data_IF_677186649081
#
_entry.id   IF_677186649081
#
_cell.length_a   1.000
_cell.length_b   1.000
_cell.length_c   1.000
_cell.angle_alpha   90.00
_cell.angle_beta   90.00
_cell.angle_gamma   90.00
#
_symmetry.space_group_name_H-M   'P 1'
#
loop_
_entity.id
_entity.type
_entity.pdbx_description
1 polymer ?
#
# COMPACT_ATOMS: atom_id res chain seq x y z
N UNK A 1 -11.72 -5.82 13.04
CA UNK A 1 -11.63 -4.86 13.85
C UNK A 1 -12.98 -4.32 14.00
N UNK A 2 -13.98 -4.74 14.77
CA UNK A 2 -14.88 -3.56 15.18
C UNK A 2 -15.97 -4.07 15.75
N UNK A 3 -16.55 -5.30 16.32
CA UNK A 3 -17.87 -5.86 17.10
C UNK A 3 -18.29 -4.72 18.12
N UNK A 4 -17.49 -3.58 18.30
CA UNK A 4 -17.83 -2.76 19.14
C UNK A 4 -18.85 -1.30 18.58
N UNK A 5 -18.37 -1.14 17.36
CA UNK A 5 -18.31 -0.15 16.82
C UNK A 5 -19.08 0.03 15.27
N UNK A 6 -19.77 -0.86 15.00
CA UNK A 6 -20.28 -1.68 13.70
C UNK A 6 -20.73 -0.37 12.45
N UNK A 7 -21.56 0.84 13.15
CA UNK A 7 -21.63 1.51 12.39
C UNK A 7 -20.07 2.49 11.57
N UNK A 8 -18.79 2.54 12.41
CA UNK A 8 -18.10 3.09 11.79
C UNK A 8 -17.19 2.70 10.67
N UNK A 9 -17.00 3.12 9.45
CA UNK A 9 -16.40 2.92 9.16
C UNK A 9 -14.55 3.06 9.27
N UNK A 10 -14.04 2.14 9.50
CA UNK A 10 -13.04 2.27 10.35
C UNK A 10 -11.72 2.04 9.26
N UNK A 11 -11.72 1.52 7.99
CA UNK A 11 -11.31 1.56 6.73
C UNK A 11 -10.79 3.06 6.23
N UNK A 12 -11.95 3.73 5.88
CA UNK A 12 -12.07 4.86 5.62
C UNK A 12 -11.20 5.94 6.83
N UNK A 13 -11.90 5.52 8.20
CA UNK A 13 -11.12 6.47 8.81
C UNK A 13 -9.23 6.15 9.10
N UNK A 14 -9.01 4.74 9.08
CA UNK A 14 -7.35 4.70 8.75
C UNK A 14 -7.03 5.37 7.58
N UNK A 15 -7.48 5.09 6.48
CA UNK A 15 -7.39 6.12 5.20
C UNK A 15 -6.61 7.61 5.44
N UNK A 16 -8.31 8.18 6.09
CA UNK A 16 -7.90 9.61 6.10
C UNK A 16 -6.87 10.21 7.36
N UNK A 17 -6.58 9.26 8.32
CA UNK A 17 -5.84 9.21 9.59
C UNK A 17 -4.30 9.74 8.54
N UNK A 18 -4.07 8.29 8.45
CA UNK A 18 -2.65 8.28 7.83
C UNK A 18 -1.95 8.55 6.64
N UNK A 19 -2.95 8.06 5.60
CA UNK A 19 -1.91 8.13 3.97
C UNK A 19 -1.51 9.62 4.10
N UNK A 20 -2.60 10.81 3.72
CA UNK A 20 -2.23 12.34 3.82
C UNK A 20 -0.77 12.41 4.84
N UNK A 21 -1.07 12.24 6.33
CA UNK A 21 0.15 12.44 6.70
C UNK A 21 1.48 11.70 6.81
N UNK A 22 1.90 10.69 6.14
CA UNK A 22 2.78 9.84 6.03
C UNK A 22 3.20 10.27 4.77
N UNK A 23 1.94 10.93 3.09
CA UNK A 23 2.63 11.16 2.05
C UNK A 23 3.16 12.34 1.87
N UNK A 24 2.79 13.55 3.03
CA UNK A 24 3.24 14.44 3.60
C UNK A 24 4.46 15.14 4.23
N UNK A 25 5.04 13.61 4.34
CA UNK A 25 6.48 13.77 4.46
C UNK A 25 7.18 13.12 3.35
N UNK A 26 7.11 11.63 3.17
CA UNK A 26 7.69 11.28 2.13
C UNK A 26 7.90 11.83 0.82
N UNK A 27 7.05 12.27 0.07
CA UNK A 27 7.29 13.39 -0.98
C UNK A 27 8.48 14.69 -0.37
N UNK A 28 8.80 14.73 0.48
CA UNK A 28 10.17 15.92 0.89
C UNK A 28 10.72 15.23 0.68
N UNK A 29 11.88 15.81 0.63
CA UNK A 29 13.70 15.77 0.68
C UNK A 29 14.11 15.32 2.36
N UNK A 30 13.37 15.43 3.24
CA UNK A 30 13.54 15.34 3.97
C UNK A 30 12.81 14.27 5.03
N UNK A 31 12.49 13.03 4.17
CA UNK A 31 11.57 11.85 4.40
C UNK A 31 12.87 11.12 4.81
N UNK A 32 12.53 9.87 5.67
CA UNK A 32 13.29 9.04 6.80
C UNK A 32 12.24 7.45 6.29
N UNK A 33 13.68 6.59 6.78
CA UNK A 33 13.23 5.50 6.76
C UNK A 33 12.19 5.12 8.14
N UNK A 34 11.72 3.90 8.14
CA UNK A 34 10.67 3.73 9.59
C UNK A 34 12.07 3.39 10.49
N UNK A 35 12.81 2.49 10.37
CA UNK A 35 13.88 1.92 11.55
C UNK A 35 14.96 3.18 11.43
N UNK A 36 15.27 3.81 12.08
CA UNK A 36 16.08 5.03 12.50
C UNK A 36 17.36 4.33 13.40
N UNK A 37 18.69 4.92 13.11
CA UNK A 37 19.46 4.84 14.64
C UNK A 37 19.23 5.80 15.23
N UNK A 38 19.54 5.44 16.33
CA UNK A 38 19.35 6.03 17.59
C UNK A 38 21.06 5.53 18.55
N UNK A 39 21.95 6.55 18.30
CA UNK A 39 22.41 6.57 19.10
C UNK A 39 22.55 7.10 20.56
N UNK A 40 21.80 7.65 20.66
CA UNK A 40 21.12 7.94 22.74
C UNK A 40 19.70 8.18 22.77
N UNK A 41 19.09 7.52 23.58
CA UNK A 41 17.80 7.19 24.15
C UNK A 41 17.29 8.88 24.02
N UNK A 42 17.95 9.73 24.97
CA UNK A 42 17.93 10.77 25.05
C UNK A 42 17.60 11.99 23.37
N UNK A 43 17.89 11.31 22.65
CA UNK A 43 17.41 11.55 21.18
C UNK A 43 16.24 11.06 20.73
N UNK A 44 15.60 9.88 21.65
CA UNK A 44 14.61 9.45 20.95
C UNK A 44 12.93 10.67 20.41
N UNK A 45 13.35 11.19 21.64
CA UNK A 45 12.15 12.66 20.69
C UNK A 45 11.96 13.00 19.87
N UNK A 46 13.35 13.50 18.64
CA UNK A 46 13.53 13.92 17.64
C UNK A 46 13.20 12.71 16.12
N UNK A 47 13.48 11.33 16.93
CA UNK A 47 12.42 10.70 15.98
C UNK A 47 11.04 10.63 15.71
N UNK A 48 9.98 10.47 16.64
CA UNK A 48 9.36 10.63 16.83
C UNK A 48 8.31 11.24 15.67
N UNK A 49 7.84 11.12 14.66
CA UNK A 49 7.20 12.00 13.37
C UNK A 49 6.17 11.24 12.79
N UNK A 50 5.74 11.80 11.35
CA UNK A 50 4.68 11.35 10.90
C UNK A 50 5.28 9.67 10.13
N UNK A 51 6.04 9.56 9.62
CA UNK A 51 6.55 8.51 9.62
C UNK A 51 6.33 7.35 10.41
N UNK A 52 6.62 6.92 11.50
CA UNK A 52 6.84 5.92 12.63
C UNK A 52 5.42 6.12 12.84
N UNK A 53 4.68 7.22 13.12
CA UNK A 53 2.90 7.09 13.53
C UNK A 53 2.08 6.89 12.21
N UNK A 54 2.47 7.10 11.05
CA UNK A 54 1.71 7.08 9.62
C UNK A 54 1.66 6.04 9.26
N UNK A 55 3.10 6.01 8.77
CA UNK A 55 3.79 5.39 7.47
C UNK A 55 3.70 4.06 8.07
N UNK A 56 3.79 3.48 9.54
CA UNK A 56 4.61 2.13 9.85
C UNK A 56 2.88 1.30 9.87
N UNK A 57 1.89 2.05 10.90
CA UNK A 57 0.34 1.43 10.83
C UNK A 57 0.52 1.00 9.20
N UNK A 58 0.31 1.70 7.67
CA UNK A 58 0.49 1.05 6.72
C UNK A 58 0.96 -0.08 6.28
N UNK A 59 2.50 0.64 6.45
CA UNK A 59 3.38 -0.80 5.92
C UNK A 59 3.09 -1.86 7.11
N UNK A 60 2.31 -2.12 8.20
CA UNK A 60 1.98 -3.09 9.07
C UNK A 60 0.75 -4.10 8.45
N UNK A 61 -0.12 -3.26 7.45
CA UNK A 61 -0.92 -3.66 6.93
C UNK A 61 -0.80 -4.02 5.48
N UNK A 62 0.34 -3.72 4.72
CA UNK A 62 0.76 -4.30 3.81
C UNK A 62 1.56 -5.82 4.10
N UNK A 63 2.34 -5.80 5.29
CA UNK A 63 2.79 -6.90 5.47
C UNK A 63 2.01 -7.86 5.74
N UNK A 64 0.39 -7.23 6.51
CA UNK A 64 -0.53 -8.76 6.62
C UNK A 64 -0.78 -8.98 5.26
N UNK A 65 -1.07 -8.40 4.75
CA UNK A 65 -2.14 -8.54 3.58
C UNK A 65 -0.79 -9.19 2.34
N UNK A 66 0.68 -9.23 1.97
CA UNK A 66 1.46 -9.62 1.22
C UNK A 66 2.00 -11.29 2.14
N UNK A 67 1.69 -11.54 3.34
CA UNK A 67 1.59 -12.67 3.95
C UNK A 67 0.82 -13.60 4.13
N UNK A 68 -0.65 -12.95 3.45
CA UNK A 68 -1.83 -13.48 3.94
C UNK A 68 -2.16 -13.48 5.68
N UNK A 69 -3.14 -13.29 5.90
CA UNK A 69 -3.92 -13.40 7.24
C UNK A 69 -3.34 -14.34 8.04
N UNK A 70 -3.09 -15.61 7.88
CA UNK A 70 -2.66 -16.74 8.60
C UNK A 70 -1.51 -16.96 8.79
N UNK A 71 -0.72 -16.66 8.26
CA UNK A 71 0.87 -16.89 7.50
C UNK A 71 1.56 -15.40 8.90
N UNK A 72 0.66 -14.49 8.83
CA UNK A 72 0.91 -13.30 9.50
C UNK A 72 1.06 -13.40 10.98
N UNK A 73 -0.59 -13.95 11.45
CA UNK A 73 -1.41 -14.18 12.56
C UNK A 73 -0.30 -15.09 13.21
N UNK A 74 0.18 -16.02 12.93
CA UNK A 74 1.17 -17.56 13.28
C UNK A 74 2.19 -17.12 13.51
N UNK A 75 3.27 -15.99 12.35
CA UNK A 75 4.49 -15.38 13.09
C UNK A 75 4.58 -14.40 14.06
N UNK A 76 3.09 -13.84 14.25
CA UNK A 76 3.08 -13.15 15.43
C UNK A 76 3.18 -13.75 16.60
N UNK A 77 2.17 -14.92 16.51
CA UNK A 77 2.15 -15.64 17.80
C UNK A 77 3.63 -16.46 18.18
N UNK A 78 4.60 -17.23 17.20
CA UNK A 78 5.28 -17.71 17.28
C UNK A 78 6.65 -16.63 18.17
N UNK A 79 6.71 -15.31 17.47
CA UNK A 79 7.28 -14.14 17.68
C UNK A 79 6.93 -14.17 19.44
N UNK A 80 6.21 -13.54 19.49
CA UNK A 80 5.58 -13.55 21.24
C UNK A 80 5.79 -14.49 22.02
N UNK A 81 5.72 -15.28 22.01
CA UNK A 81 5.65 -17.24 22.34
C UNK A 81 7.33 -17.12 22.31
N UNK A 82 8.06 -16.86 21.84
CA UNK A 82 10.11 -16.93 22.16
C UNK A 82 10.40 -15.87 22.73
N UNK A 83 10.22 -14.86 22.68
CA UNK A 83 10.61 -13.75 23.15
C UNK A 83 9.84 -13.37 24.12
N UNK A 84 9.15 -14.32 24.94
CA UNK A 84 7.92 -13.60 26.57
C UNK A 84 9.22 -13.66 27.57
N UNK A 85 9.12 -12.49 27.80
CA UNK A 85 9.94 -11.91 29.12
C UNK A 85 11.93 -11.95 28.65
N UNK A 86 11.55 -11.47 27.40
CA UNK A 86 12.88 -10.83 26.65
C UNK A 86 12.64 -9.99 25.62
N UNK A 87 14.26 -9.44 25.58
CA UNK A 87 14.13 -8.53 24.72
C UNK A 87 14.21 -9.36 23.22
N UNK A 88 13.39 -8.75 22.52
CA UNK A 88 13.28 -8.68 20.51
C UNK A 88 12.98 -7.33 19.67
N UNK A 89 13.78 -7.59 18.36
CA UNK A 89 13.52 -6.39 17.70
C UNK A 89 13.05 -6.74 16.23
N UNK A 90 13.01 -5.64 15.86
CA UNK A 90 12.02 -5.90 14.06
C UNK A 90 12.90 -7.17 13.42
N UNK A 91 14.33 -7.37 13.82
CA UNK A 91 14.95 -8.34 12.42
C UNK A 91 14.55 -9.84 13.16
N UNK A 92 14.38 -9.60 14.65
CA UNK A 92 13.88 -11.15 14.63
C UNK A 92 12.58 -11.49 14.20
N UNK A 93 11.57 -9.87 14.06
CA UNK A 93 9.75 -10.90 13.73
C UNK A 93 9.93 -10.81 12.17
N UNK A 94 11.03 -10.00 11.50
CA UNK A 94 11.72 -10.46 10.14
C UNK A 94 11.93 -11.60 9.83
N UNK A 95 12.71 -12.17 10.57
CA UNK A 95 13.74 -13.37 10.30
C UNK A 95 11.97 -14.64 10.93
N UNK A 96 11.19 -14.81 11.55
CA UNK A 96 9.72 -15.62 11.70
C UNK A 96 9.42 -15.88 10.74
N UNK A 97 8.85 -14.28 10.48
CA UNK A 97 7.64 -14.09 9.12
C UNK A 97 8.15 -14.71 7.39
N UNK A 98 9.53 -14.47 7.61
CA UNK A 98 10.64 -14.90 6.18
C UNK A 98 10.27 -16.08 6.19
N UNK A 99 10.64 -17.28 7.12
CA UNK A 99 10.31 -18.40 7.26
C UNK A 99 9.41 -18.87 6.80
N UNK A 100 8.10 -18.52 6.71
CA UNK A 100 6.40 -18.46 6.16
C UNK A 100 6.18 -17.95 5.16
N UNK A 101 6.74 -17.52 4.86
CA UNK A 101 6.69 -16.87 3.44
C UNK A 101 7.18 -17.60 2.13
N UNK A 102 6.86 -17.65 1.28
CA UNK A 102 7.05 -18.16 -0.33
C UNK A 102 8.28 -16.86 -0.47
N UNK A 103 7.87 -15.38 -0.03
CA UNK A 103 8.32 -14.22 -0.89
C UNK A 103 9.38 -13.87 0.14
N UNK A 104 10.65 -13.13 -0.42
CA UNK A 104 11.54 -12.38 0.63
C UNK A 104 11.16 -11.35 1.31
N UNK A 105 10.64 -11.59 2.45
CA UNK A 105 10.35 -10.66 4.07
C UNK A 105 11.29 -9.84 3.95
N UNK A 106 12.78 -10.32 4.46
CA UNK A 106 13.83 -9.47 4.23
C UNK A 106 14.14 -8.65 3.67
N UNK A 107 13.93 -9.00 1.74
CA UNK A 107 14.15 -8.11 0.88
C UNK A 107 13.18 -7.04 0.98
N UNK A 108 11.83 -7.42 1.24
CA UNK A 108 10.61 -6.13 1.53
C UNK A 108 10.93 -5.52 2.85
N UNK A 109 11.58 -6.25 3.93
CA UNK A 109 12.02 -4.95 4.87
C UNK A 109 12.89 -4.17 4.80
N UNK A 110 13.54 -4.27 3.70
CA UNK A 110 14.65 -3.58 3.55
C UNK A 110 14.29 -2.15 2.58
N UNK A 111 13.13 -2.26 2.42
CA UNK A 111 12.50 -0.94 0.88
C UNK A 111 11.74 -0.82 2.19
N UNK A 112 10.72 -1.04 2.70
CA UNK A 112 9.24 -0.76 3.31
C UNK A 112 9.78 -0.28 4.82
N UNK A 113 11.17 -0.77 5.52
CA UNK A 113 11.48 -0.46 6.81
C UNK A 113 12.87 0.05 7.15
N UNK A 114 13.41 0.19 5.81
CA UNK A 114 14.57 0.32 6.41
C UNK A 114 15.27 1.81 4.97
N UNK A 115 14.46 1.92 4.14
CA UNK A 115 14.48 2.87 3.22
C UNK A 115 13.51 3.57 3.27
N UNK A 116 13.22 5.01 2.75
CA UNK A 116 12.65 6.24 2.96
C UNK A 116 12.08 6.61 1.50
N UNK A 117 11.12 7.09 1.48
CA UNK A 117 10.03 7.61 0.26
C UNK A 117 8.89 6.67 -0.17
N UNK A 118 8.51 6.66 -1.39
CA UNK A 118 7.46 5.99 -1.60
C UNK A 118 7.41 5.28 -2.84
N UNK A 119 6.54 4.69 -4.00
CA UNK A 119 6.31 4.35 -5.19
C UNK A 119 5.56 5.23 -5.86
N UNK A 120 5.64 5.35 -7.04
CA UNK A 120 5.19 6.09 -7.86
C UNK A 120 4.49 4.76 -8.95
N UNK A 121 3.14 4.71 -9.16
CA UNK A 121 2.62 3.78 -9.79
C UNK A 121 2.56 4.30 -11.23
N UNK A 122 2.36 3.61 -12.37
CA UNK A 122 1.90 3.69 -13.73
C UNK A 122 1.53 2.69 -14.36
N UNK A 123 0.49 3.37 -15.74
CA UNK A 123 0.07 2.09 -16.32
C UNK A 123 0.26 2.20 -17.99
N UNK A 124 0.04 0.87 -18.74
CA UNK A 124 -0.02 0.88 -20.19
C UNK A 124 -1.47 0.09 -20.46
N UNK A 125 -2.35 1.00 -21.00
CA UNK A 125 -3.39 -0.22 -21.43
C UNK A 125 -3.60 0.25 -22.54
N UNK A 126 -4.00 -1.01 -23.54
CA UNK A 126 -4.26 -1.39 -25.07
C UNK A 126 -6.29 -2.06 -25.33
N UNK A 127 -6.17 -1.66 -26.07
CA UNK A 127 -7.84 -1.52 -26.24
C UNK A 127 -8.45 -2.16 -27.89
N UNK A 128 -8.76 -3.45 -27.89
CA UNK A 128 -8.80 -3.88 -29.38
C UNK A 128 -10.35 -4.21 -29.16
N UNK A 129 -10.96 -4.15 -30.38
CA UNK A 129 -12.57 -4.44 -29.99
C UNK A 129 -13.38 -3.83 -29.06
N UNK A 130 -12.79 -2.56 -28.24
CA UNK A 130 -13.72 -2.64 -26.90
C UNK A 130 -13.57 -3.36 -25.51
N UNK A 131 -12.76 -4.47 -25.55
CA UNK A 131 -11.92 -4.98 -24.66
C UNK A 131 -10.35 -4.60 -24.65
N UNK A 132 -10.02 -4.64 -23.09
CA UNK A 132 -8.42 -4.55 -22.68
C UNK A 132 -7.94 -5.90 -23.61
N UNK A 133 -6.92 -5.51 -24.51
CA UNK A 133 -6.16 -6.92 -24.89
C UNK A 133 -4.75 -6.46 -24.08
N UNK A 134 -4.22 -5.61 -23.91
CA UNK A 134 -3.15 -5.63 -22.48
C UNK A 134 -3.70 -4.50 -21.65
N UNK A 135 -2.54 -5.19 -20.33
CA UNK A 135 -2.61 -4.13 -19.31
C UNK A 135 -1.42 -4.40 -18.71
N UNK A 136 -0.56 -3.57 -18.47
CA UNK A 136 0.70 -3.44 -17.51
C UNK A 136 0.23 -2.12 -16.76
N UNK A 137 1.12 -2.72 -15.27
CA UNK A 137 1.16 -2.05 -14.18
C UNK A 137 2.85 -1.60 -14.02
N UNK A 138 3.31 -0.35 -14.22
CA UNK A 138 5.02 -0.46 -13.64
C UNK A 138 5.10 0.51 -11.77
N UNK A 139 5.91 0.02 -11.99
CA UNK A 139 6.20 1.12 -10.48
C UNK A 139 7.63 1.71 -10.88
N UNK A 140 7.90 2.52 -9.47
CA UNK A 140 9.60 3.29 -9.70
C UNK A 140 9.48 4.24 -8.37
N UNK A 141 10.65 4.20 -7.65
CA UNK A 141 10.29 5.12 -6.53
C UNK A 141 10.13 6.73 -7.23
N UNK A 142 9.52 7.07 -6.21
CA UNK A 142 9.58 8.52 -6.34
C UNK A 142 10.96 9.63 -6.63
N UNK A 143 11.37 9.15 -5.17
CA UNK A 143 13.16 9.72 -5.41
C UNK A 143 14.19 9.57 -6.54
N UNK A 144 13.91 8.70 -7.20
CA UNK A 144 14.75 8.24 -8.26
C UNK A 144 15.91 7.22 -7.95
N UNK A 145 15.43 6.34 -7.00
CA UNK A 145 16.15 5.23 -6.50
C UNK A 145 15.96 4.04 -6.95
N UNK A 146 16.36 2.99 -7.06
CA UNK A 146 15.86 1.74 -8.10
C UNK A 146 15.21 0.93 -6.81
N UNK A 147 14.24 1.65 -5.83
CA UNK A 147 13.69 1.03 -5.04
C UNK A 147 12.59 0.48 -5.43
N UNK A 148 11.86 -1.05 -5.30
CA UNK A 148 10.58 -1.37 -5.77
C UNK A 148 10.15 -1.85 -4.35
N UNK A 149 8.59 -1.19 -4.31
CA UNK A 149 8.00 -1.95 -3.03
C UNK A 149 7.28 -3.10 -3.02
N UNK A 150 7.58 -4.46 -2.99
CA UNK A 150 6.61 -5.04 -3.56
C UNK A 150 4.84 -5.05 -2.15
N UNK A 151 3.69 -5.10 -2.36
CA UNK A 151 2.79 -4.82 -2.17
C UNK A 151 1.62 -5.08 -2.97
N UNK A 152 0.08 -5.18 -2.16
CA UNK A 152 -0.97 -5.66 -2.57
C UNK A 152 -1.91 -4.78 -2.54
N UNK A 153 -2.68 -4.62 -3.43
CA UNK A 153 -4.12 -4.02 -3.56
C UNK A 153 -4.98 -4.03 -4.70
N UNK A 154 -6.01 -3.11 -4.33
CA UNK A 154 -6.85 -3.59 -5.06
C UNK A 154 -7.41 -2.27 -6.48
N UNK A 155 -7.68 -3.29 -7.48
CA UNK A 155 -8.01 -2.42 -8.73
C UNK A 155 -9.59 -2.52 -8.76
N UNK A 156 -10.91 -1.44 -8.73
CA UNK A 156 -11.94 -1.66 -9.07
C UNK A 156 -12.14 -1.08 -10.62
N UNK A 157 -12.59 -2.21 -11.40
CA UNK A 157 -13.36 -1.57 -12.94
C UNK A 157 -14.93 -1.24 -12.77
N UNK A 158 -15.00 0.12 -12.54
CA UNK A 158 -16.19 0.45 -13.07
C UNK A 158 -17.25 0.25 -14.18
N UNK A 159 -17.88 -0.31 -14.06
CA UNK A 159 -19.06 -0.40 -15.45
C UNK A 159 -20.30 0.23 -14.79
N UNK A 160 -21.12 0.19 -15.95
CA UNK A 160 -22.78 0.86 -15.73
C UNK A 160 -23.53 0.85 -14.93
N UNK A 161 -23.51 -0.85 -14.16
CA UNK A 161 -24.08 -0.92 -13.04
C UNK A 161 -23.78 -2.30 -12.07
N UNK A 162 -22.20 -2.39 -12.40
CA UNK A 162 -21.26 -3.42 -11.72
C UNK A 162 -19.71 -2.82 -11.13
N UNK A 163 -19.13 -3.28 -10.42
CA UNK A 163 -17.80 -2.84 -10.27
C UNK A 163 -17.09 -4.40 -9.89
N UNK A 164 -15.86 -4.75 -11.09
CA UNK A 164 -15.36 -5.80 -11.05
C UNK A 164 -13.88 -5.45 -10.08
N UNK A 165 -13.91 -6.33 -8.79
CA UNK A 165 -12.67 -5.80 -8.50
C UNK A 165 -11.71 -6.54 -7.92
N UNK A 166 -10.41 -6.79 -8.36
CA UNK A 166 -9.28 -7.37 -8.87
C UNK A 166 -8.52 -7.36 -7.75
N UNK A 167 -7.36 -8.26 -7.14
CA UNK A 167 -6.45 -8.01 -5.99
C UNK A 167 -5.11 -8.24 -6.94
N UNK A 168 -4.14 -7.61 -6.98
CA UNK A 168 -2.84 -7.37 -7.23
C UNK A 168 -1.40 -7.09 -6.49
N UNK A 169 -0.59 -7.99 -6.88
CA UNK A 169 0.73 -7.88 -6.13
C UNK A 169 1.51 -7.64 -6.98
N UNK A 170 2.20 -6.41 -6.76
CA UNK A 170 3.20 -6.38 -7.21
C UNK A 170 4.89 -6.13 -7.03
N UNK A 171 5.93 -6.62 -7.27
CA UNK A 171 7.22 -6.88 -7.08
C UNK A 171 8.03 -6.06 -7.74
N UNK A 172 7.88 -5.98 -8.91
CA UNK A 172 8.98 -5.97 -9.90
C UNK A 172 8.93 -4.34 -10.68
N UNK A 173 9.91 -4.18 -10.96
CA UNK A 173 9.02 -2.56 -11.70
C UNK A 173 8.13 -2.58 -13.34
N UNK A 174 7.43 -3.86 -13.60
CA UNK A 174 6.83 -4.33 -14.22
C UNK A 174 5.90 -5.42 -14.20
N UNK A 175 4.33 -5.62 -14.23
CA UNK A 175 3.91 -5.97 -13.40
C UNK A 175 2.33 -6.06 -15.04
N UNK A 176 2.37 -7.39 -15.45
CA UNK A 176 1.63 -8.24 -16.59
C UNK A 176 0.05 -7.99 -15.99
N UNK A 177 -1.05 -7.64 -15.84
CA UNK A 177 -2.10 -7.66 -15.25
C UNK A 177 -3.10 -8.27 -16.56
N UNK A 178 -2.98 -9.87 -16.28
CA UNK A 178 -3.57 -11.07 -17.28
C UNK A 178 -4.70 -11.28 -16.87
N UNK A 179 -5.48 -10.86 -15.66
CA UNK A 179 -6.90 -10.94 -15.41
C UNK A 179 -7.60 -10.22 -15.91
N UNK A 180 -7.56 -9.35 -16.33
CA UNK A 180 -8.24 -7.91 -16.86
C UNK A 180 -8.50 -8.00 -18.36
N UNK A 181 -7.03 -8.95 -18.74
CA UNK A 181 -7.25 -9.22 -20.26
C UNK A 181 -8.80 -9.97 -20.69
N UNK A 182 -9.50 -8.96 -21.70
CA UNK A 182 -10.61 -9.77 -22.32
C UNK A 182 -11.92 -8.89 -22.00
N UNK A 183 -11.70 -8.42 -20.80
CA UNK A 183 -12.73 -7.08 -20.23
C UNK A 183 -12.96 -6.43 -21.15
N UNK A 184 -14.29 -6.43 -20.81
CA UNK A 184 -14.79 -4.64 -21.62
C UNK A 184 -14.54 -3.49 -21.19
N UNK A 185 -14.15 -2.35 -21.88
CA UNK A 185 -13.29 -0.93 -21.37
C UNK A 185 -14.33 -0.31 -20.32
N UNK A 186 -13.87 -0.23 -19.29
CA UNK A 186 -14.43 0.23 -18.00
C UNK A 186 -14.88 1.73 -18.39
N UNK A 187 -15.96 2.25 -17.16
CA UNK A 187 -15.58 3.36 -17.43
C UNK A 187 -14.76 4.48 -16.39
N UNK A 188 -14.31 3.68 -15.84
CA UNK A 188 -13.88 4.35 -14.54
C UNK A 188 -12.50 2.72 -14.24
N UNK A 189 -11.37 3.26 -14.15
CA UNK A 189 -10.55 2.25 -13.45
C UNK A 189 -9.61 3.25 -11.95
N UNK A 190 -10.11 2.62 -10.93
CA UNK A 190 -9.74 2.94 -9.31
C UNK A 190 -9.27 2.17 -8.87
N UNK A 191 -8.14 2.85 -8.96
CA UNK A 191 -6.43 1.81 -8.15
C UNK A 191 -6.94 2.27 -6.74
N UNK A 192 -5.68 1.13 -6.04
CA UNK A 192 -6.02 1.12 -4.77
C UNK A 192 -7.57 1.31 -4.09
N UNK A 193 -8.34 0.66 -4.30
CA UNK A 193 -9.60 0.60 -4.26
C UNK A 193 -10.19 -0.16 -2.86
N UNK A 194 -9.13 -0.66 -2.39
CA UNK A 194 -9.27 -0.80 -1.13
C UNK A 194 -8.34 -0.14 -0.08
N UNK A 195 -7.44 0.94 -0.43
CA UNK A 195 -6.71 1.53 0.70
C UNK A 195 -6.02 1.03 0.96
N UNK A 196 -4.95 -0.15 0.62
CA UNK A 196 -3.91 -0.94 1.34
C UNK A 196 -2.63 -0.41 0.40
N UNK A 197 -2.42 -0.08 -0.81
CA UNK A 197 -1.36 0.36 -1.16
C UNK A 197 -0.80 1.46 -0.93
N UNK A 198 0.69 1.82 -0.88
CA UNK A 198 1.16 3.12 -0.95
C UNK A 198 2.25 3.71 -2.04
N UNK A 199 2.23 4.72 -1.95
CA UNK A 199 2.38 5.62 -3.11
C UNK A 199 1.24 6.42 -3.78
N UNK A 200 1.64 6.88 -5.35
CA UNK A 200 1.25 7.51 -6.22
C UNK A 200 0.42 7.10 -7.17
N UNK A 201 -0.94 6.67 -7.65
CA UNK A 201 -1.46 5.25 -8.63
C UNK A 201 -2.44 6.83 -9.45
N UNK A 202 -2.15 5.88 -10.80
CA UNK A 202 -2.81 6.91 -12.17
C UNK A 202 -4.02 7.42 -11.37
N UNK A 203 -4.10 8.75 -12.15
CA UNK A 203 -5.40 8.87 -11.98
C UNK A 203 -5.79 9.43 -13.14
N UNK A 204 -6.80 9.12 -13.80
CA UNK A 204 -7.02 9.46 -15.43
C UNK A 204 -7.99 10.50 -15.22
N UNK A 205 -8.59 11.59 -15.95
CA UNK A 205 -8.99 12.72 -16.35
C UNK A 205 -10.79 12.21 -15.88
N UNK A 206 -11.21 10.96 -16.41
CA UNK A 206 -12.67 10.70 -15.97
C UNK A 206 -12.75 10.33 -14.51
N UNK A 207 -12.09 9.60 -13.54
CA UNK A 207 -11.81 9.58 -12.08
C UNK A 207 -11.56 10.58 -11.24
N UNK A 208 -10.77 11.74 -11.82
CA UNK A 208 -10.49 12.85 -11.55
C UNK A 208 -11.94 14.13 -11.39
N UNK A 209 -12.50 13.77 -12.38
CA UNK A 209 -14.05 14.19 -12.82
C UNK A 209 -14.99 13.75 -11.71
N UNK A 210 -14.85 12.32 -11.75
CA UNK A 210 -16.41 11.63 -11.29
C UNK A 210 -15.99 10.95 -10.21
N UNK A 211 -15.27 10.88 -9.48
CA UNK A 211 -14.09 10.23 -8.02
C UNK A 211 -15.46 10.05 -6.94
N UNK A 212 -16.66 11.46 -6.77
CA UNK A 212 -17.75 11.13 -6.12
C UNK A 212 -18.58 10.45 -6.46
N UNK A 213 -18.83 9.95 -7.78
CA UNK A 213 -19.59 8.75 -7.86
C UNK A 213 -19.29 7.22 -7.66
N UNK A 214 -17.77 7.30 -7.20
CA UNK A 214 -17.87 5.91 -6.83
C UNK A 214 -18.23 5.29 -5.14
N UNK A 215 -19.12 4.16 -5.57
CA UNK A 215 -20.34 4.00 -4.56
C UNK A 215 -19.64 3.51 -3.53
N UNK A 216 -18.39 2.88 -3.14
CA UNK A 216 -17.80 2.41 -2.14
C UNK A 216 -16.79 3.89 -1.44
N UNK A 217 -17.21 4.06 0.02
CA UNK A 217 -16.79 5.31 0.71
C UNK A 217 -15.30 4.95 0.68
N UNK A 218 -14.38 3.66 1.10
CA UNK A 218 -13.44 3.61 1.56
C UNK A 218 -12.54 3.76 -0.05
N UNK A 219 -13.03 3.29 -0.71
CA UNK A 219 -12.63 3.39 -2.34
C UNK A 219 -12.80 5.17 -3.05
N UNK A 220 -13.72 5.56 -2.76
CA UNK A 220 -13.86 6.99 -2.91
C UNK A 220 -13.50 8.11 -2.53
N UNK A 221 -13.44 7.75 -1.01
CA UNK A 221 -11.55 8.44 0.00
C UNK A 221 -10.42 8.33 -0.22
N UNK A 222 -9.87 7.26 -0.64
CA UNK A 222 -8.42 7.40 -1.01
C UNK A 222 -8.67 7.43 -2.62
N UNK A 223 -9.65 7.69 -3.37
CA UNK A 223 -9.69 8.01 -5.19
C UNK A 223 -9.46 9.79 -4.21
N UNK A 224 -10.19 10.34 -3.96
CA UNK A 224 -9.54 12.19 -2.93
C UNK A 224 -8.77 11.87 -2.41
N UNK A 225 -7.76 10.72 -1.89
CA UNK A 225 -6.50 11.14 -1.37
C UNK A 225 -5.40 11.00 -2.55
N UNK A 226 -6.01 10.41 -3.36
CA UNK A 226 -4.52 10.28 -4.36
C UNK A 226 -4.76 10.97 -6.12
N UNK A 227 -6.13 12.14 -5.65
CA UNK A 227 -6.46 13.26 -6.98
C UNK A 227 -5.47 14.19 -5.90
N UNK A 228 -5.72 14.34 -4.82
CA UNK A 228 -4.48 15.59 -4.26
C UNK A 228 -3.17 15.39 -4.24
N UNK A 229 -2.53 13.97 -3.92
CA UNK A 229 -1.19 13.73 -4.40
C UNK A 229 -0.72 13.84 -5.93
N UNK A 230 -1.52 13.80 -7.30
CA UNK A 230 -1.44 13.86 -8.38
C UNK A 230 -1.24 15.28 -8.83
N UNK A 231 -2.02 16.31 -8.25
CA UNK A 231 -1.89 17.52 -8.57
C UNK A 231 -0.74 18.19 -7.46
N UNK A 232 0.30 17.78 -6.93
CA UNK A 232 1.51 18.50 -6.34
C UNK A 232 2.73 18.08 -7.23
#
# INVERSE_FOLDING_TARGET
MNPVFPDVNHGLQFAMAHYPRAYSEDRTKGTNAIRQYLANLKNAGSLYGRIIYNKAPIMMRQLESVLGKEKFKEGIQEYIKTYADGNADWNELVSILDKKSSKDIKQWSEVWVNSSGRSIISDEIEYKDGKISSFKIHQKAEDGTDNLWTQSFKIGFVYENETKVFEVTISEKSYEFIDAVGLEKPKQIVYNYNGFGYGVFPMNSNVAKNYYQIKDDLARGYAYINLYENFL
#
